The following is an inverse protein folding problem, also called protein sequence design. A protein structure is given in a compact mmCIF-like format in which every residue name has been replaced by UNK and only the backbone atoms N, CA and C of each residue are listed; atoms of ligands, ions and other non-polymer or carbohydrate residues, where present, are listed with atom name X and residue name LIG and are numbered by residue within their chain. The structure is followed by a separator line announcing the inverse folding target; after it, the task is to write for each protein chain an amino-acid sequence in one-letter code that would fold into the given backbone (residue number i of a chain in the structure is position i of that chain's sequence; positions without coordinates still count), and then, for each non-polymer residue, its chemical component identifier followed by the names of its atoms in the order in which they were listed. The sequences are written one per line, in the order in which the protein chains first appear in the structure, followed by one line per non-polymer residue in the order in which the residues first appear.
data_IF_816321464651
#
_entry.id   IF_816321464651
#
_cell.length_a   1.000
_cell.length_b   1.000
_cell.length_c   1.000
_cell.angle_alpha   90.00
_cell.angle_beta   90.00
_cell.angle_gamma   90.00
#
_symmetry.space_group_name_H-M   'P 1'
#
loop_
_entity.id
_entity.type
_entity.pdbx_description
1 polymer ?
#
# COMPACT_ATOMS: atom_id res chain seq x y z
N UNK A 1 -0.47 -7.21 31.44
CA UNK A 1 0.69 -7.79 31.31
C UNK A 1 1.88 -6.69 29.94
N UNK A 2 2.51 -5.86 30.29
CA UNK A 2 3.52 -4.77 29.73
C UNK A 2 3.68 -5.60 28.33
N UNK A 3 3.40 -5.21 27.34
CA UNK A 3 3.88 -6.04 25.88
C UNK A 3 5.25 -5.54 25.56
N UNK A 4 6.06 -6.16 25.79
CA UNK A 4 7.63 -6.19 26.14
C UNK A 4 8.25 -5.69 24.53
N UNK A 5 7.25 -5.39 23.72
CA UNK A 5 7.41 -5.35 22.15
C UNK A 5 6.77 -4.52 20.97
N UNK A 6 7.66 -3.96 19.71
CA UNK A 6 6.61 -3.14 19.17
C UNK A 6 4.96 -3.93 19.08
N UNK A 7 4.35 -3.00 19.06
CA UNK A 7 2.96 -3.29 18.72
C UNK A 7 2.03 -2.02 18.59
N UNK A 8 1.32 -2.56 17.35
CA UNK A 8 -0.18 -1.57 17.10
C UNK A 8 -1.54 -2.27 16.82
N UNK A 9 -2.78 -1.82 17.08
CA UNK A 9 -3.51 -2.04 16.94
C UNK A 9 -4.23 -2.08 15.90
N UNK A 10 -4.65 -2.74 15.32
CA UNK A 10 -5.28 -3.09 13.67
C UNK A 10 -6.98 -3.41 13.92
N UNK A 11 -7.73 -2.99 12.54
CA UNK A 11 -9.23 -3.45 12.31
C UNK A 11 -9.01 -5.01 12.48
N UNK A 12 -10.12 -6.19 13.17
CA UNK A 12 -9.96 -7.45 13.07
C UNK A 12 -10.57 -7.72 11.54
N UNK A 13 -9.41 -8.37 10.98
CA UNK A 13 -9.88 -9.15 9.77
C UNK A 13 -11.22 -10.25 9.92
N UNK A 14 -11.36 -10.25 8.59
CA UNK A 14 -12.82 -11.50 8.55
C UNK A 14 -12.20 -13.02 8.62
N UNK A 15 -10.57 -13.46 7.90
CA UNK A 15 -10.25 -14.19 7.92
C UNK A 15 -9.55 -14.76 9.72
N UNK A 16 -9.64 -13.91 10.62
CA UNK A 16 -9.29 -13.95 12.24
C UNK A 16 -10.69 -14.16 12.84
N UNK A 17 -11.90 -13.19 12.28
CA UNK A 17 -13.03 -13.75 12.76
C UNK A 17 -13.44 -14.87 12.63
N UNK A 18 -13.47 -15.65 11.66
CA UNK A 18 -13.37 -17.23 11.28
C UNK A 18 -12.63 -18.25 11.80
N UNK A 19 -11.69 -17.54 12.31
CA UNK A 19 -10.33 -18.60 13.07
C UNK A 19 -10.89 -18.45 15.00
N UNK A 20 -11.89 -17.83 15.14
CA UNK A 20 -12.66 -17.72 16.56
C UNK A 20 -11.77 -16.59 17.42
N UNK A 21 -11.48 -15.32 16.30
CA UNK A 21 -11.17 -14.18 17.17
C UNK A 21 -12.27 -13.71 17.15
N UNK A 22 -12.68 -12.35 18.57
CA UNK A 22 -13.75 -12.04 19.06
C UNK A 22 -13.59 -10.09 19.35
N UNK A 23 -14.34 -9.35 18.93
CA UNK A 23 -14.23 -8.00 18.98
C UNK A 23 -13.89 -7.47 17.36
N UNK A 24 -13.71 -6.17 17.51
CA UNK A 24 -13.82 -5.40 16.62
C UNK A 24 -11.76 -5.07 16.19
N UNK A 25 -11.37 -5.30 17.29
CA UNK A 25 -9.76 -4.92 16.80
C UNK A 25 -9.34 -6.12 17.21
N UNK A 26 -7.79 -6.52 16.54
CA UNK A 26 -6.50 -7.67 17.20
C UNK A 26 -5.33 -6.09 17.38
N UNK A 27 -4.56 -6.70 18.25
CA UNK A 27 -3.34 -5.79 18.87
C UNK A 27 -2.61 -7.29 17.93
N UNK A 28 -1.49 -6.50 17.31
CA UNK A 28 -0.64 -7.27 16.85
C UNK A 28 1.05 -7.07 17.44
N UNK A 29 1.70 -8.12 17.89
CA UNK A 29 2.83 -7.56 18.79
C UNK A 29 3.91 -8.32 18.35
N UNK A 30 4.96 -8.14 18.21
CA UNK A 30 6.31 -8.28 18.22
C UNK A 30 6.77 -8.70 19.00
N UNK A 31 7.31 -10.16 19.38
CA UNK A 31 7.57 -10.86 20.50
C UNK A 31 8.73 -11.77 20.61
N UNK A 32 9.84 -11.55 20.54
CA UNK A 32 10.85 -12.37 20.43
C UNK A 32 10.80 -13.00 18.92
N UNK A 33 10.80 -14.17 18.19
CA UNK A 33 10.70 -14.46 17.02
C UNK A 33 9.09 -14.91 16.96
N UNK A 34 8.32 -13.94 17.37
CA UNK A 34 6.67 -14.39 17.07
C UNK A 34 5.79 -13.40 16.87
N UNK A 35 5.15 -13.27 15.87
CA UNK A 35 4.27 -12.11 15.82
C UNK A 35 2.66 -12.48 17.01
N UNK A 36 2.23 -11.97 17.68
CA UNK A 36 1.62 -12.42 18.18
C UNK A 36 0.48 -11.74 18.00
N UNK A 37 -1.17 -12.10 17.56
CA UNK A 37 -1.70 -11.71 17.00
C UNK A 37 -3.42 -11.58 18.75
N UNK A 38 -3.35 -10.88 18.97
CA UNK A 38 -4.32 -10.45 19.96
C UNK A 38 -5.60 -10.14 19.86
N UNK A 39 -7.15 -11.02 20.07
CA UNK A 39 -8.55 -10.37 20.18
C UNK A 39 -8.80 -9.32 20.89
N UNK A 40 -9.13 -8.29 20.93
CA UNK A 40 -9.51 -7.57 22.37
C UNK A 40 -10.78 -8.18 22.89
N UNK A 41 -11.68 -9.16 22.36
CA UNK A 41 -12.74 -9.85 23.59
C UNK A 41 -12.02 -11.04 23.52
N UNK A 42 -11.13 -11.75 23.18
CA UNK A 42 -10.28 -12.94 23.01
C UNK A 42 -10.12 -13.54 21.27
N UNK A 43 -9.48 -14.79 21.46
CA UNK A 43 -8.49 -15.75 20.52
C UNK A 43 -7.39 -14.51 20.59
N UNK A 44 -6.25 -15.79 20.44
CA UNK A 44 -4.89 -15.32 20.36
C UNK A 44 -4.37 -16.34 19.55
N UNK A 45 -3.13 -15.85 18.28
CA UNK A 45 -2.69 -16.47 17.48
C UNK A 45 -1.31 -16.46 17.73
N UNK A 46 0.02 -17.06 17.67
CA UNK A 46 1.21 -16.92 17.65
C UNK A 46 0.62 -17.26 15.76
N UNK A 47 1.82 -16.50 15.66
CA UNK A 47 2.81 -16.78 13.83
C UNK A 47 4.06 -16.75 14.14
N UNK A 48 5.28 -17.92 13.91
CA UNK A 48 6.22 -17.40 14.45
C UNK A 48 7.08 -17.00 12.64
N UNK A 49 7.76 -15.76 12.85
CA UNK A 49 8.75 -15.36 12.02
C UNK A 49 9.04 -15.91 10.94
N UNK A 50 9.41 -17.89 11.14
CA UNK A 50 9.71 -18.73 10.31
C UNK A 50 8.90 -18.98 9.44
N UNK A 51 7.53 -18.88 9.64
CA UNK A 51 6.36 -18.62 8.60
C UNK A 51 6.09 -17.82 8.15
N UNK A 52 6.76 -16.46 8.10
CA UNK A 52 6.40 -15.24 6.96
C UNK A 52 7.24 -15.27 6.15
N UNK A 53 6.73 -15.78 4.95
CA UNK A 53 7.63 -15.61 3.39
C UNK A 53 7.94 -13.85 3.69
N UNK A 54 6.91 -13.31 3.33
CA UNK A 54 7.00 -11.81 3.41
C UNK A 54 6.23 -10.79 3.94
N UNK A 55 6.43 -9.60 3.95
CA UNK A 55 5.55 -8.61 4.23
C UNK A 55 5.46 -6.83 3.17
N UNK A 56 4.13 -6.64 3.34
CA UNK A 56 4.30 -5.69 2.40
C UNK A 56 3.56 -4.61 3.28
N UNK A 57 4.33 -3.25 3.32
CA UNK A 57 4.12 -2.20 4.15
C UNK A 57 3.89 -1.22 3.35
N UNK A 58 2.23 -0.37 3.07
CA UNK A 58 1.85 0.42 2.75
C UNK A 58 0.51 1.14 2.62
N UNK A 59 -0.18 1.70 1.30
CA UNK A 59 -1.81 1.78 2.04
C UNK A 59 -2.46 0.93 1.04
N UNK A 60 -3.51 0.51 1.84
CA UNK A 60 -4.89 0.03 1.22
C UNK A 60 -5.57 1.14 0.89
N UNK A 61 -6.64 1.03 -0.26
CA UNK A 61 -8.03 2.17 -0.08
C UNK A 61 -9.44 1.20 0.32
N UNK A 62 -10.05 2.03 1.04
CA UNK A 62 -11.52 1.25 1.62
C UNK A 62 -12.25 2.51 1.69
N UNK A 63 -13.65 2.22 1.29
CA UNK A 63 -14.78 3.81 1.35
C UNK A 63 -14.16 5.27 1.95
N UNK A 64 -13.44 4.83 2.59
CA UNK A 64 -13.27 6.01 4.02
C UNK A 64 -11.67 6.97 3.27
N UNK A 65 -11.18 6.53 2.35
CA UNK A 65 -9.43 6.74 1.37
C UNK A 65 -8.91 6.06 1.41
N UNK A 66 -7.34 6.81 1.35
CA UNK A 66 -5.85 5.74 1.19
C UNK A 66 -5.62 5.51 2.75
N UNK A 67 -6.13 4.30 3.44
CA UNK A 67 -5.04 3.39 5.07
C UNK A 67 -3.98 2.91 4.76
N UNK A 68 -3.02 3.24 5.72
CA UNK A 68 -1.90 2.38 6.19
C UNK A 68 -2.74 1.06 6.30
N UNK A 69 -1.91 -0.26 5.47
CA UNK A 69 -2.00 -1.62 5.37
C UNK A 69 -0.65 -2.57 5.48
N UNK A 70 -1.21 -3.45 6.29
CA UNK A 70 0.11 -4.41 6.56
C UNK A 70 -0.52 -5.35 6.23
N UNK A 71 0.35 -6.73 5.35
CA UNK A 71 0.53 -7.58 4.58
C UNK A 71 1.37 -8.58 5.03
N UNK A 72 1.26 -9.60 5.60
CA UNK A 72 2.16 -10.72 5.75
C UNK A 72 1.90 -11.68 4.96
N UNK A 73 2.64 -12.28 4.03
CA UNK A 73 2.62 -13.68 2.85
C UNK A 73 2.85 -14.59 3.79
N UNK A 74 2.51 -15.50 3.94
CA UNK A 74 2.73 -16.64 4.93
C UNK A 74 3.23 -17.99 4.11
N UNK A 75 4.06 -18.68 4.25
CA UNK A 75 4.71 -19.92 4.01
C UNK A 75 4.11 -21.02 3.57
N UNK A 76 2.75 -21.12 4.07
CA UNK A 76 1.29 -22.02 3.05
C UNK A 76 0.69 -21.39 2.04
N UNK A 77 1.19 -20.04 1.87
CA UNK A 77 0.69 -18.89 0.26
C UNK A 77 -0.82 -17.87 0.88
N UNK A 78 -1.13 -18.58 2.16
CA UNK A 78 -1.88 -17.41 2.97
C UNK A 78 -1.56 -16.13 2.96
N UNK A 79 -2.34 -15.00 2.92
CA UNK A 79 -2.28 -13.71 3.26
C UNK A 79 -2.90 -13.18 4.21
N UNK A 80 -2.04 -12.59 5.73
CA UNK A 80 -2.92 -11.70 6.60
C UNK A 80 -2.84 -10.21 6.50
N UNK A 81 -3.93 -10.03 6.07
CA UNK A 81 -4.04 -8.74 6.00
C UNK A 81 -4.51 -7.49 7.15
N UNK A 82 -3.90 -6.53 7.78
CA UNK A 82 -3.71 -5.82 9.00
C UNK A 82 -4.18 -4.66 8.25
N UNK A 83 -4.96 -4.06 8.96
CA UNK A 83 -5.63 -2.85 8.68
C UNK A 83 -5.14 -1.82 9.98
N UNK A 84 -3.67 -1.33 10.15
CA UNK A 84 -3.84 -0.62 11.18
C UNK A 84 -4.92 0.71 11.56
N UNK A 85 -4.89 0.87 12.69
CA UNK A 85 -6.16 1.30 13.43
C UNK A 85 -5.72 2.66 13.81
N UNK A 86 -5.94 4.23 13.65
CA UNK A 86 -5.55 4.97 14.67
C UNK A 86 -6.45 5.08 15.71
N UNK A 87 -5.83 4.78 17.35
CA UNK A 87 -7.09 4.46 18.79
C UNK A 87 -7.75 5.89 18.67
N UNK A 88 -8.76 6.03 18.95
CA UNK A 88 -9.13 7.09 18.95
C UNK A 88 -9.07 7.98 20.39
N UNK A 89 -7.84 7.22 20.87
CA UNK A 89 -7.41 8.28 22.32
C UNK A 89 -6.37 8.72 22.05
N UNK A 90 -5.24 7.92 21.13
CA UNK A 90 -4.00 8.80 20.76
C UNK A 90 -3.71 8.36 18.99
N UNK A 91 -4.47 9.10 18.31
CA UNK A 91 -3.77 9.37 16.91
C UNK A 91 -2.81 9.28 16.72
N UNK A 92 -1.60 9.67 17.52
CA UNK A 92 -0.17 10.01 17.47
C UNK A 92 0.79 8.75 17.78
N UNK A 93 0.04 8.05 19.09
CA UNK A 93 0.79 7.20 19.57
C UNK A 93 0.65 5.74 18.00
N UNK A 94 -0.71 5.54 17.86
CA UNK A 94 -1.02 4.58 16.99
C UNK A 94 -0.02 4.90 15.33
N UNK A 95 0.23 6.57 15.09
CA UNK A 95 1.38 6.76 14.16
C UNK A 95 2.80 6.77 13.90
N UNK A 96 2.91 6.53 15.70
CA UNK A 96 4.13 6.30 15.46
C UNK A 96 4.17 4.19 15.71
N UNK A 97 3.63 3.62 16.08
CA UNK A 97 3.85 2.47 16.88
C UNK A 97 3.43 1.49 15.74
N UNK A 98 2.79 1.62 14.34
CA UNK A 98 2.85 0.67 13.00
C UNK A 98 3.82 0.94 12.75
N UNK A 99 4.84 2.13 12.69
CA UNK A 99 6.12 2.13 11.42
C UNK A 99 7.52 1.34 11.89
N UNK A 100 7.10 1.70 13.45
CA UNK A 100 8.23 1.11 14.33
C UNK A 100 8.21 -0.60 14.54
N UNK A 101 6.83 -1.28 14.48
CA UNK A 101 6.41 -2.30 14.20
C UNK A 101 6.89 -2.86 12.45
N UNK A 102 6.55 -2.18 11.61
CA UNK A 102 7.26 -2.58 10.43
C UNK A 102 8.64 -2.52 10.42
N UNK A 103 9.49 -1.77 11.01
CA UNK A 103 10.95 -1.84 10.85
C UNK A 103 11.47 -2.91 11.29
N UNK A 104 10.82 -3.07 13.05
CA UNK A 104 11.64 -4.51 13.62
C UNK A 104 11.24 -5.50 13.04
N UNK A 105 9.75 -6.08 12.55
CA UNK A 105 9.54 -7.24 11.96
C UNK A 105 10.32 -7.31 10.51
N UNK A 106 10.67 -6.54 9.88
CA UNK A 106 11.27 -6.21 8.45
C UNK A 106 13.14 -6.45 8.58
N UNK A 107 13.29 -6.31 9.85
CA UNK A 107 14.81 -6.30 10.62
C UNK A 107 15.02 -7.55 10.54
N UNK A 108 14.11 -8.38 11.10
CA UNK A 108 14.25 -9.57 11.63
C UNK A 108 13.84 -10.61 10.63
N UNK A 109 12.76 -10.38 9.31
CA UNK A 109 13.18 -11.05 8.43
C UNK A 109 14.05 -10.96 7.63
N UNK A 110 14.72 -9.72 7.35
CA UNK A 110 16.00 -9.50 6.84
C UNK A 110 17.22 -10.37 7.62
N UNK A 111 17.45 -10.37 9.00
CA UNK A 111 18.13 -11.53 9.40
C UNK A 111 18.16 -12.73 9.10
N UNK A 112 16.60 -13.51 8.99
CA UNK A 112 16.38 -14.51 8.61
C UNK A 112 16.49 -15.18 6.89
N UNK A 113 16.96 -13.75 6.14
CA UNK A 113 17.25 -14.03 5.07
C UNK A 113 16.26 -13.70 4.12
N UNK A 114 15.22 -13.27 4.36
CA UNK A 114 13.90 -12.89 3.77
C UNK A 114 13.99 -11.01 3.28
N UNK A 115 14.69 -10.55 2.98
CA UNK A 115 14.88 -9.21 2.74
C UNK A 115 13.81 -9.39 1.36
N UNK A 116 13.95 -10.31 0.03
CA UNK A 116 13.58 -10.28 -1.00
C UNK A 116 12.00 -10.60 -0.73
N UNK A 117 11.73 -10.89 0.31
CA UNK A 117 9.87 -11.01 0.36
C UNK A 117 9.38 -9.77 0.98
N UNK A 118 10.57 -8.19 1.37
CA UNK A 118 9.76 -7.13 1.55
C UNK A 118 9.56 -6.37 1.08
N UNK A 119 7.92 -5.76 0.50
CA UNK A 119 7.61 -4.66 -0.53
C UNK A 119 7.11 -3.44 0.31
N UNK A 120 7.51 -2.68 -0.53
CA UNK A 120 6.33 -1.17 0.14
C UNK A 120 5.51 -0.59 -1.57
N UNK A 121 4.49 -0.10 -1.12
CA UNK A 121 3.70 0.51 -1.78
C UNK A 121 2.28 -0.08 -2.18
N UNK A 122 1.40 0.58 -2.70
CA UNK A 122 -0.10 -0.10 -3.08
C UNK A 122 -0.10 -1.08 -3.62
N UNK A 123 -1.56 -1.77 -3.19
CA UNK A 123 -1.45 -3.20 -3.91
C UNK A 123 -1.57 -2.78 -5.06
N UNK A 124 -0.93 -4.11 -5.93
CA UNK A 124 -0.69 -4.96 -7.39
C UNK A 124 -1.96 -4.48 -8.67
N UNK A 125 -3.28 -4.58 -7.39
CA UNK A 125 -4.29 -4.81 -8.11
C UNK A 125 -5.02 -3.68 -8.09
N UNK A 126 -5.19 -2.47 -7.29
CA UNK A 126 -5.42 -1.09 -6.92
C UNK A 126 -4.86 0.04 -7.82
N UNK A 127 -3.33 -0.27 -7.68
CA UNK A 127 -2.23 0.61 -8.75
C UNK A 127 -2.80 0.24 -10.49
N UNK A 128 -3.70 -0.65 -10.83
CA UNK A 128 -3.65 -1.64 -12.14
C UNK A 128 -5.08 -0.98 -12.23
N UNK A 129 -6.14 -0.91 -11.32
CA UNK A 129 -7.11 -0.35 -11.15
C UNK A 129 -6.90 1.85 -11.92
N UNK A 130 -6.57 2.18 -10.76
CA UNK A 130 -6.17 3.07 -11.09
C UNK A 130 -5.08 3.87 -12.06
N UNK A 131 -4.45 2.72 -12.62
CA UNK A 131 -3.74 3.42 -13.89
C UNK A 131 -4.44 3.29 -15.00
N UNK A 132 -5.39 1.82 -14.52
CA UNK A 132 -6.64 2.02 -16.08
C UNK A 132 -7.48 3.30 -16.30
N UNK A 133 -8.60 3.85 -14.88
CA UNK A 133 -8.72 4.74 -14.93
C UNK A 133 -8.19 6.04 -15.82
N UNK A 134 -6.84 6.10 -14.89
CA UNK A 134 -6.28 7.31 -15.16
C UNK A 134 -5.54 7.58 -16.67
N UNK A 135 -5.64 5.97 -17.76
CA UNK A 135 -5.61 6.40 -18.98
C UNK A 135 -6.60 6.40 -19.78
N UNK A 136 -7.92 5.94 -19.29
CA UNK A 136 -8.92 6.70 -19.93
C UNK A 136 -9.01 8.22 -20.27
N UNK A 137 -9.11 8.78 -19.72
CA UNK A 137 -8.84 10.65 -20.29
C UNK A 137 -7.65 10.41 -20.87
N UNK A 138 -6.51 9.98 -20.72
CA UNK A 138 -5.12 9.74 -21.63
C UNK A 138 -5.40 9.32 -22.85
N UNK A 139 -6.07 8.66 -23.09
CA UNK A 139 -6.76 8.05 -24.41
C UNK A 139 -7.76 8.89 -24.80
N UNK A 140 -8.67 8.71 -24.29
CA UNK A 140 -9.36 10.32 -24.83
C UNK A 140 -8.57 11.21 -25.49
N UNK A 141 -8.16 12.22 -24.63
CA UNK A 141 -7.38 13.34 -25.42
C UNK A 141 -6.59 12.94 -26.54
N UNK A 142 -5.84 12.00 -26.38
CA UNK A 142 -4.95 11.27 -27.39
C UNK A 142 -6.03 11.09 -28.71
N UNK A 143 -6.80 10.72 -28.78
CA UNK A 143 -7.74 10.18 -29.82
C UNK A 143 -8.47 12.10 -30.14
N UNK A 144 -8.70 12.92 -29.67
CA UNK A 144 -9.62 13.94 -29.68
C UNK A 144 -7.50 14.74 -30.81
N UNK A 145 -6.53 14.78 -29.91
CA UNK A 145 -5.68 15.32 -30.49
C UNK A 145 -5.28 14.73 -31.67
N UNK A 146 -5.26 12.83 -32.20
CA UNK A 146 -5.42 13.10 -33.56
C UNK A 146 -6.84 13.48 -34.42
N UNK A 147 -7.73 13.57 -33.99
CA UNK A 147 -8.66 13.61 -34.83
C UNK A 147 -8.45 15.48 -35.25
N UNK A 148 -7.87 16.24 -34.50
CA UNK A 148 -7.50 17.53 -34.86
C UNK A 148 -6.38 17.63 -35.81
N UNK A 149 -5.55 16.79 -35.94
CA UNK A 149 -5.02 16.23 -37.33
C UNK A 149 -5.33 16.17 -38.52
N UNK A 150 -6.41 15.35 -38.12
CA UNK A 150 -7.20 14.66 -39.19
C UNK A 150 -7.89 15.57 -39.81
N UNK A 151 -8.91 16.64 -39.09
CA UNK A 151 -9.34 17.17 -39.53
C UNK A 151 -9.64 18.25 -38.93
N UNK A 152 -8.38 19.24 -39.43
CA UNK A 152 -8.31 20.63 -38.25
C UNK A 152 -9.16 21.96 -39.22
N UNK A 153 -9.70 22.84 -37.66
CA UNK A 153 -10.14 23.95 -37.77
C UNK A 153 -10.33 24.74 -39.19
N UNK A 154 -10.72 25.31 -39.78
CA UNK A 154 -10.69 25.94 -41.14
C UNK A 154 -9.46 27.16 -40.98
N UNK A 155 -9.57 27.95 -39.53
CA UNK A 155 -9.03 28.91 -39.35
C UNK A 155 -7.45 28.34 -39.26
N UNK A 156 -6.44 29.24 -39.77
CA UNK A 156 -5.12 28.67 -39.44
C UNK A 156 -4.59 28.97 -38.05
N UNK A 157 -4.98 30.23 -37.71
CA UNK A 157 -4.43 30.17 -36.34
C UNK A 157 -5.48 29.33 -35.01
N UNK A 158 -6.27 29.28 -35.49
CA UNK A 158 -7.19 28.10 -34.46
C UNK A 158 -6.31 27.13 -34.95
N UNK A 159 -6.37 26.48 -35.74
CA UNK A 159 -5.68 25.03 -36.24
C UNK A 159 -4.23 24.93 -35.67
N UNK A 160 -3.08 25.64 -35.75
CA UNK A 160 -2.37 25.82 -34.57
C UNK A 160 -2.33 25.94 -33.54
N UNK A 161 -2.98 27.04 -32.86
CA UNK A 161 -3.57 26.54 -31.30
C UNK A 161 -4.10 25.26 -30.44
N UNK A 162 -5.46 24.88 -31.70
CA UNK A 162 -5.88 23.41 -31.35
C UNK A 162 -4.92 22.67 -31.77
N UNK A 163 -4.16 22.28 -32.20
CA UNK A 163 -2.81 20.51 -32.22
C UNK A 163 -2.24 21.47 -31.08
N UNK A 164 -1.37 22.29 -31.63
CA UNK A 164 -0.33 22.61 -29.94
C UNK A 164 -1.13 22.49 -28.39
N UNK A 165 -2.10 22.64 -28.48
CA UNK A 165 -2.98 22.42 -27.09
C UNK A 165 -3.27 20.91 -27.11
N UNK A 166 -4.02 20.61 -27.89
CA UNK A 166 -4.16 19.28 -27.54
C UNK A 166 -3.60 18.18 -27.54
N UNK A 167 -2.15 18.51 -28.61
CA UNK A 167 -1.01 17.68 -28.79
C UNK A 167 -0.06 17.66 -26.73
N UNK A 168 -0.38 18.73 -26.15
CA UNK A 168 0.58 19.05 -24.64
C UNK A 168 -0.32 18.56 -24.07
N UNK A 169 -1.59 18.37 -23.86
CA UNK A 169 -2.31 17.91 -22.99
C UNK A 169 -2.55 16.62 -22.80
N UNK A 170 -2.56 15.97 -24.09
CA UNK A 170 -2.45 14.83 -24.46
C UNK A 170 -0.85 13.90 -23.64
N UNK A 171 0.08 14.55 -24.21
CA UNK A 171 1.16 14.05 -24.07
C UNK A 171 1.84 14.09 -22.07
N UNK A 172 1.33 15.68 -21.28
CA UNK A 172 0.93 15.93 -20.39
C UNK A 172 0.19 14.58 -19.57
N UNK A 173 -1.12 14.54 -20.32
CA UNK A 173 -1.89 13.36 -19.16
C UNK A 173 -1.03 11.49 -19.61
N UNK A 174 -0.28 11.54 -20.89
CA UNK A 174 0.50 10.12 -20.76
C UNK A 174 1.79 10.34 -19.86
N UNK A 175 2.25 11.57 -19.35
CA UNK A 175 3.65 11.77 -19.02
C UNK A 175 3.17 10.83 -17.09
N UNK A 176 2.08 11.80 -16.93
CA UNK A 176 1.42 11.57 -15.66
C UNK A 176 0.93 10.33 -15.72
N UNK A 177 0.12 9.76 -16.50
CA UNK A 177 -0.19 8.14 -16.01
C UNK A 177 1.12 7.30 -15.78
N UNK A 178 1.96 7.50 -16.73
CA UNK A 178 3.38 6.62 -16.76
C UNK A 178 4.14 7.40 -15.31
N UNK A 179 4.55 8.20 -14.99
CA UNK A 179 5.01 8.69 -13.60
C UNK A 179 3.80 7.95 -12.67
N UNK A 180 2.48 8.07 -12.72
CA UNK A 180 1.58 7.68 -11.41
C UNK A 180 1.73 6.09 -11.12
N UNK A 181 2.25 5.56 -12.30
CA UNK A 181 2.13 3.68 -12.37
C UNK A 181 3.90 3.71 -11.67
N UNK A 182 4.77 4.39 -12.33
CA UNK A 182 5.86 4.23 -11.95
C UNK A 182 6.19 4.63 -10.06
N UNK A 183 5.35 5.42 -9.98
CA UNK A 183 5.24 6.17 -8.24
C UNK A 183 4.73 5.25 -7.38
N UNK A 184 3.47 4.41 -7.75
CA UNK A 184 2.62 3.79 -7.09
C UNK A 184 3.23 2.38 -6.89
N UNK A 185 3.95 1.96 -8.26
CA UNK A 185 3.85 0.22 -7.85
C UNK A 185 4.29 -0.24 -7.01
N UNK A 186 4.00 -1.53 -6.24
CA UNK A 186 5.01 -2.04 -5.48
C UNK A 186 6.49 -2.24 -5.70
N UNK A 187 7.57 -1.88 -4.58
CA UNK A 187 9.06 -2.31 -5.00
C UNK A 187 9.40 -2.67 -3.53
N UNK A 188 10.08 -4.02 -4.37
CA UNK A 188 11.18 -4.85 -3.14
C UNK A 188 11.89 -3.89 -2.87
N UNK A 189 12.01 -4.03 -1.61
CA UNK A 189 12.97 -3.40 -0.79
C UNK A 189 14.63 -4.04 -1.09
N UNK A 190 15.20 -2.91 -1.53
CA UNK A 190 16.99 -3.63 -1.61
C UNK A 190 17.61 -3.63 -0.24
N UNK A 191 17.17 -2.68 0.71
CA UNK A 191 17.52 -2.64 2.07
C UNK A 191 16.72 -1.92 3.35
N UNK A 192 17.49 -2.24 4.76
CA UNK A 192 16.44 -1.51 5.26
C UNK A 192 16.59 -0.31 4.97
N UNK A 193 17.24 0.54 4.90
CA UNK A 193 17.42 2.23 4.49
C UNK A 193 16.30 2.52 3.60
N UNK A 194 15.56 1.53 2.67
CA UNK A 194 14.99 1.88 1.47
C UNK A 194 13.35 1.67 2.04
N UNK A 195 13.88 0.92 3.14
CA UNK A 195 12.13 0.50 3.74
C UNK A 195 12.23 1.71 4.51
N UNK A 196 13.30 2.56 5.27
CA UNK A 196 12.79 3.13 6.08
C UNK A 196 12.00 4.96 5.59
N UNK A 197 12.93 5.06 4.14
CA UNK A 197 12.44 5.94 3.29
C UNK A 197 10.89 5.74 2.47
N UNK A 198 10.59 4.82 2.50
CA UNK A 198 9.14 4.57 2.26
C UNK A 198 7.77 4.45 3.19
N UNK A 199 8.41 4.45 4.23
CA UNK A 199 7.45 4.40 5.82
C UNK A 199 6.99 5.97 5.92
N UNK A 200 5.98 6.17 6.42
CA UNK A 200 5.48 7.04 6.60
C UNK A 200 6.80 8.04 7.97
N UNK A 201 6.80 9.63 7.73
CA UNK A 201 7.60 9.79 8.27
C UNK A 201 7.20 10.29 9.75
N UNK A 202 7.97 10.51 11.23
CA UNK A 202 7.47 10.88 12.45
C UNK A 202 6.65 12.14 12.30
#
# INVERSE_FOLDING_TARGET
MSLLGPSFTARMPRSLRQSGFHGATVTVVLTGDLVGLVGAEGGDRPVPIGHIAGLRAGFGQTGRGLHPELRLFLTDGSTLRLDPMADPGDAAAARRSYPDFVRSLAARLAGAGRLAGIEIGVSRGWTAIFTALLALPALAMATIAAWVWLDPPRDVVERWIARAFTSLLALLLVAFVGWFWRAQWPRGVADLAALEAGLPRR
#
